data_IF_109788198761
#
_entry.id   IF_109788198761
#
_cell.length_a   1.000
_cell.length_b   1.000
_cell.length_c   1.000
_cell.angle_alpha   90.00
_cell.angle_beta   90.00
_cell.angle_gamma   90.00
#
_symmetry.space_group_name_H-M   'P 1'
#
loop_
_entity.id
_entity.type
_entity.pdbx_description
1 polymer ?
#
# COMPACT_ATOMS: atom_id res chain seq x y z
N UNK A 1 -0.89 -16.75 -19.84
CA UNK A 1 -1.38 -15.72 -20.53
C UNK A 1 -1.74 -16.33 -22.09
N UNK A 2 -1.91 -17.30 -23.13
CA UNK A 2 -2.79 -17.78 -23.87
C UNK A 2 -3.96 -17.48 -24.30
N UNK A 3 -4.72 -17.63 -22.94
CA UNK A 3 -6.34 -17.23 -22.65
C UNK A 3 -6.46 -16.08 -22.63
N UNK A 4 -5.82 -15.17 -22.40
CA UNK A 4 -6.55 -13.87 -22.22
C UNK A 4 -6.60 -13.02 -23.34
N UNK A 5 -7.58 -12.25 -23.80
CA UNK A 5 -7.51 -11.08 -25.13
C UNK A 5 -6.57 -10.42 -24.29
N UNK A 6 -6.01 -9.62 -25.38
CA UNK A 6 -5.20 -8.65 -25.23
C UNK A 6 -6.26 -7.21 -24.53
N UNK A 7 -5.29 -6.35 -23.61
CA UNK A 7 -6.32 -5.71 -22.82
C UNK A 7 -6.56 -4.22 -24.33
N UNK A 8 -8.32 -4.16 -24.15
CA UNK A 8 -8.73 -3.67 -25.04
C UNK A 8 -7.68 -1.74 -24.90
N UNK A 9 -7.90 -1.20 -23.48
CA UNK A 9 -6.98 -0.27 -23.25
C UNK A 9 -5.54 0.37 -24.13
N UNK A 10 -5.02 -1.47 -24.67
CA UNK A 10 -3.67 -1.07 -24.92
C UNK A 10 -4.16 -0.91 -26.64
N UNK A 11 -5.19 -2.15 -27.27
CA UNK A 11 -5.51 -1.74 -28.41
C UNK A 11 -6.18 -0.39 -29.10
N UNK A 12 -6.80 0.51 -27.95
CA UNK A 12 -7.00 1.74 -28.79
C UNK A 12 -5.93 2.83 -28.11
N UNK A 13 -4.23 2.78 -27.75
CA UNK A 13 -3.53 3.21 -27.58
C UNK A 13 -2.88 2.94 -28.65
N UNK A 14 -2.90 2.19 -29.60
CA UNK A 14 -2.14 1.40 -30.52
C UNK A 14 -2.93 1.65 -31.80
N UNK A 15 -4.23 1.96 -31.41
CA UNK A 15 -5.11 2.55 -32.94
C UNK A 15 -5.33 1.44 -33.85
N UNK A 16 -5.69 -0.14 -32.89
CA UNK A 16 -5.88 -0.78 -33.04
C UNK A 16 -7.58 -1.02 -32.56
N UNK A 17 -8.39 0.35 -33.25
CA UNK A 17 -10.02 0.31 -32.61
C UNK A 17 -10.76 -0.96 -32.67
N UNK A 18 -10.62 -1.50 -34.23
CA UNK A 18 -11.52 -2.71 -34.27
C UNK A 18 -11.46 -3.90 -33.67
N UNK A 19 -10.34 -3.71 -33.58
CA UNK A 19 -9.85 -5.26 -32.50
C UNK A 19 -10.07 -5.13 -30.97
N UNK A 20 -10.18 -4.05 -30.76
CA UNK A 20 -10.47 -3.33 -29.16
C UNK A 20 -12.11 -3.27 -29.26
N UNK A 21 -12.82 -3.21 -30.05
CA UNK A 21 -14.44 -3.47 -30.29
C UNK A 21 -14.77 -5.01 -30.40
N UNK A 22 -13.69 -6.18 -30.57
CA UNK A 22 -14.24 -7.16 -30.51
C UNK A 22 -13.52 -7.97 -29.35
N UNK A 23 -12.59 -7.45 -28.31
CA UNK A 23 -12.25 -7.06 -26.91
C UNK A 23 -13.25 -7.19 -26.18
N UNK A 24 -13.68 -5.40 -26.53
CA UNK A 24 -15.23 -5.47 -25.29
C UNK A 24 -16.51 -6.09 -25.71
N UNK A 25 -16.66 -6.64 -27.08
CA UNK A 25 -17.72 -7.35 -26.93
C UNK A 25 -17.64 -9.18 -26.59
N UNK A 26 -16.34 -9.39 -26.38
CA UNK A 26 -16.15 -10.51 -25.91
C UNK A 26 -16.37 -10.79 -24.03
N UNK A 27 -15.76 -9.24 -23.71
CA UNK A 27 -15.82 -9.29 -22.26
C UNK A 27 -16.88 -8.86 -21.62
N UNK A 28 -18.22 -8.38 -22.71
CA UNK A 28 -19.24 -7.62 -22.46
C UNK A 28 -20.58 -9.14 -21.73
N UNK A 29 -21.11 -9.12 -21.11
CA UNK A 29 -21.97 -9.87 -21.22
C UNK A 29 -23.80 -10.02 -22.04
N UNK A 30 -24.01 -11.30 -22.86
CA UNK A 30 -24.89 -10.85 -23.72
C UNK A 30 -26.30 -10.19 -23.14
N UNK A 31 -26.05 -10.18 -21.68
CA UNK A 31 -27.19 -10.10 -20.99
C UNK A 31 -27.57 -8.39 -21.01
N UNK A 32 -26.81 -7.58 -21.06
CA UNK A 32 -26.87 -5.96 -21.09
C UNK A 32 -27.44 -5.52 -22.36
N UNK A 33 -29.04 -5.26 -21.97
CA UNK A 33 -29.19 -4.90 -23.35
C UNK A 33 -28.92 -3.46 -23.62
N UNK A 34 -28.52 -2.79 -22.45
CA UNK A 34 -28.33 -1.24 -22.76
C UNK A 34 -26.44 -1.24 -22.84
N UNK A 35 -26.06 -2.22 -22.60
CA UNK A 35 -24.29 -1.59 -22.86
C UNK A 35 -24.20 -1.67 -24.72
N UNK A 36 -24.16 -0.17 -24.78
CA UNK A 36 -23.35 0.21 -26.47
C UNK A 36 -21.54 -0.04 -26.50
N UNK A 37 -21.90 -0.94 -27.01
CA UNK A 37 -20.06 -1.06 -27.24
C UNK A 37 -19.15 -0.08 -27.91
N UNK A 38 -19.45 1.08 -29.05
CA UNK A 38 -19.23 1.75 -29.96
C UNK A 38 -19.02 3.37 -29.02
N UNK A 39 -19.69 3.26 -27.96
CA UNK A 39 -19.87 4.63 -27.02
C UNK A 39 -19.05 4.19 -26.14
N UNK A 40 -18.89 3.11 -25.68
CA UNK A 40 -17.67 2.45 -24.77
C UNK A 40 -16.13 2.66 -25.50
N UNK A 41 -16.30 1.95 -26.50
CA UNK A 41 -14.86 2.63 -27.30
C UNK A 41 -14.66 3.98 -27.83
N UNK A 42 -15.47 4.32 -27.42
CA UNK A 42 -15.12 6.25 -28.07
C UNK A 42 -15.06 6.76 -26.87
N UNK A 43 -15.55 6.33 -25.49
CA UNK A 43 -15.23 6.38 -24.33
C UNK A 43 -13.96 6.59 -23.69
N UNK A 44 -13.06 5.13 -24.37
CA UNK A 44 -12.04 4.60 -24.38
C UNK A 44 -10.72 5.61 -24.80
N UNK A 45 -11.02 5.92 -26.42
CA UNK A 45 -10.39 6.65 -26.74
C UNK A 45 -10.16 7.88 -26.66
N UNK A 46 -11.23 8.60 -26.22
CA UNK A 46 -11.87 10.06 -25.60
C UNK A 46 -10.78 10.13 -24.19
N UNK A 47 -11.07 9.04 -23.10
CA UNK A 47 -10.02 8.72 -21.88
C UNK A 47 -8.90 8.85 -22.29
N UNK A 48 -8.24 8.05 -23.28
CA UNK A 48 -6.77 7.97 -23.39
C UNK A 48 -6.10 9.27 -23.94
N UNK A 49 -6.75 9.91 -25.44
CA UNK A 49 -6.52 11.23 -25.32
C UNK A 49 -6.23 12.32 -24.55
N UNK A 50 -7.55 12.16 -23.73
CA UNK A 50 -7.26 12.91 -22.25
C UNK A 50 -5.90 12.58 -21.69
N UNK A 51 -5.77 11.39 -21.46
CA UNK A 51 -4.58 10.86 -20.51
C UNK A 51 -3.54 11.43 -21.31
N UNK A 52 -3.42 11.95 -22.53
CA UNK A 52 -2.41 11.54 -23.03
C UNK A 52 -1.94 13.19 -23.17
N UNK A 53 -3.08 14.04 -23.48
CA UNK A 53 -2.45 15.60 -23.45
C UNK A 53 -2.31 15.73 -22.07
N UNK A 54 -3.11 15.28 -20.62
CA UNK A 54 -2.17 15.68 -19.38
C UNK A 54 -1.20 15.15 -19.27
N UNK A 55 -0.61 14.25 -19.89
CA UNK A 55 0.78 13.07 -19.46
C UNK A 55 1.81 14.50 -20.39
N UNK A 56 1.56 14.79 -21.53
CA UNK A 56 2.16 16.11 -22.10
C UNK A 56 2.58 16.89 -21.39
N UNK A 57 1.45 17.48 -20.90
CA UNK A 57 1.23 18.59 -20.04
C UNK A 57 2.36 18.80 -18.81
N UNK A 58 2.39 17.63 -18.14
CA UNK A 58 2.63 17.38 -16.86
C UNK A 58 4.02 16.67 -16.97
N UNK A 59 5.24 17.26 -16.07
CA UNK A 59 6.68 16.99 -15.44
C UNK A 59 6.73 16.89 -14.24
N UNK A 60 7.58 15.29 -14.12
CA UNK A 60 7.37 14.61 -12.59
C UNK A 60 8.01 15.82 -11.84
N UNK A 61 8.46 17.28 -12.16
CA UNK A 61 8.42 18.12 -11.57
C UNK A 61 7.58 18.81 -10.73
N UNK A 62 6.17 18.86 -11.43
CA UNK A 62 5.15 19.20 -11.27
C UNK A 62 4.32 18.41 -10.01
N UNK A 63 5.16 17.38 -9.71
CA UNK A 63 5.09 16.46 -8.47
C UNK A 63 5.60 16.87 -7.04
N UNK A 64 6.56 17.81 -7.47
CA UNK A 64 7.48 18.31 -6.09
C UNK A 64 7.06 19.62 -5.96
N UNK A 65 6.12 20.20 -6.74
CA UNK A 65 5.38 21.39 -6.62
C UNK A 65 3.90 21.96 -5.68
N UNK A 66 4.27 22.85 -4.69
CA UNK A 66 3.02 23.46 -3.70
C UNK A 66 2.07 21.97 -3.24
N UNK A 67 1.24 21.97 -3.52
CA UNK A 67 0.33 20.98 -3.09
C UNK A 67 0.61 19.56 -3.30
N UNK A 68 0.86 19.08 -4.56
CA UNK A 68 1.18 17.92 -5.26
C UNK A 68 2.14 17.64 -4.29
N UNK A 69 2.77 18.23 -3.92
CA UNK A 69 4.67 18.22 -3.76
C UNK A 69 3.87 16.93 -1.61
N UNK A 70 3.05 17.78 -1.16
CA UNK A 70 2.16 17.02 0.24
C UNK A 70 1.90 15.84 -0.24
N UNK A 71 0.88 15.80 -1.00
CA UNK A 71 0.14 14.44 -1.94
C UNK A 71 1.30 13.49 -2.47
N UNK A 72 2.22 13.78 -2.85
CA UNK A 72 3.32 12.72 -3.35
C UNK A 72 4.40 12.43 -1.96
N UNK A 73 4.80 13.06 -1.16
CA UNK A 73 5.34 12.89 -0.11
C UNK A 73 4.05 12.10 1.00
N UNK A 74 3.01 12.34 0.84
CA UNK A 74 2.43 11.23 1.36
C UNK A 74 2.40 9.93 0.90
N UNK A 75 1.86 9.52 -0.30
CA UNK A 75 2.32 8.31 -1.46
C UNK A 75 3.53 7.97 -1.12
N UNK A 76 4.61 8.73 -1.31
CA UNK A 76 5.91 7.83 -0.83
C UNK A 76 5.96 7.28 0.49
N UNK A 77 5.49 8.27 1.74
CA UNK A 77 5.33 7.64 2.56
C UNK A 77 4.94 6.34 3.07
N UNK A 78 3.45 6.40 2.47
CA UNK A 78 2.64 4.40 2.84
C UNK A 78 3.43 3.75 2.05
N UNK A 79 4.28 3.79 1.19
CA UNK A 79 4.62 2.88 0.63
C UNK A 79 6.38 2.40 1.35
N UNK A 80 6.98 3.33 1.82
CA UNK A 80 7.93 3.39 2.83
C UNK A 80 7.70 2.53 3.85
N UNK A 81 6.52 3.23 4.30
CA UNK A 81 5.93 2.01 5.79
C UNK A 81 5.64 0.76 5.45
N UNK A 82 5.53 0.15 4.42
CA UNK A 82 5.09 -0.91 3.83
C UNK A 82 6.93 -1.83 4.30
N UNK A 83 7.87 -1.17 3.97
CA UNK A 83 9.31 -1.57 4.03
C UNK A 83 9.68 -1.42 5.73
N UNK A 84 9.06 -0.14 6.30
CA UNK A 84 9.19 0.08 7.99
C UNK A 84 8.42 -0.88 8.54
N UNK A 85 7.59 -1.07 8.40
CA UNK A 85 6.78 -1.86 9.62
C UNK A 85 7.60 -3.74 9.92
N UNK A 86 8.68 -4.17 9.16
CA UNK A 86 9.21 -5.24 9.09
C UNK A 86 8.88 -6.05 7.83
N UNK A 87 8.28 -5.75 6.68
CA UNK A 87 8.20 -6.63 5.58
C UNK A 87 9.33 -7.60 5.23
N UNK A 88 10.85 -6.64 5.27
CA UNK A 88 12.01 -7.15 4.97
C UNK A 88 12.33 -9.10 6.24
N UNK A 89 12.03 -8.30 7.21
CA UNK A 89 12.06 -9.58 8.28
C UNK A 89 11.41 -11.17 8.18
N UNK A 90 9.82 -10.75 7.40
CA UNK A 90 8.86 -11.85 7.39
C UNK A 90 9.34 -11.94 5.67
N UNK A 91 10.01 -11.74 4.83
CA UNK A 91 10.87 -12.51 3.90
C UNK A 91 11.41 -13.18 4.02
N UNK A 92 12.55 -12.89 5.48
CA UNK A 92 13.41 -14.34 5.68
C UNK A 92 12.83 -14.69 7.02
N UNK A 93 11.46 -15.10 6.91
CA UNK A 93 10.84 -15.87 8.33
C UNK A 93 11.38 -17.55 8.41
N UNK A 94 12.21 -18.34 7.72
CA UNK A 94 12.73 -19.65 7.82
C UNK A 94 14.12 -19.26 8.28
N UNK A 95 14.29 -18.21 7.91
CA UNK A 95 15.91 -17.62 8.30
C UNK A 95 15.80 -17.68 9.66
N UNK A 96 14.98 -16.42 9.88
CA UNK A 96 14.81 -16.24 11.16
C UNK A 96 14.08 -16.83 12.31
N UNK A 97 13.50 -18.31 12.25
CA UNK A 97 12.91 -19.04 12.87
C UNK A 97 14.10 -19.82 13.19
N UNK A 98 15.03 -20.01 12.71
CA UNK A 98 16.20 -21.28 12.63
C UNK A 98 17.10 -20.40 13.66
N UNK A 99 16.85 -18.56 13.55
CA UNK A 99 18.03 -17.75 14.39
C UNK A 99 17.44 -17.49 15.76
N UNK A 100 15.94 -18.05 15.51
CA UNK A 100 14.96 -17.72 16.87
C UNK A 100 15.11 -19.55 17.93
N UNK A 101 16.19 -20.17 17.36
CA UNK A 101 16.18 -21.72 17.65
C UNK A 101 15.20 -23.22 17.27
N UNK A 102 14.61 -22.90 16.35
CA UNK A 102 13.65 -23.77 15.99
C UNK A 102 14.34 -24.92 15.51
N UNK A 103 14.09 -26.07 15.18
CA UNK A 103 15.05 -26.96 14.43
C UNK A 103 14.30 -26.92 12.93
N UNK A 104 14.91 -27.17 11.74
CA UNK A 104 14.99 -26.27 10.43
C UNK A 104 13.88 -26.57 9.69
N UNK A 105 13.30 -28.36 10.24
CA UNK A 105 11.80 -29.04 9.81
C UNK A 105 10.57 -28.09 10.61
N UNK A 106 10.79 -27.38 11.66
CA UNK A 106 9.66 -26.92 11.98
C UNK A 106 9.57 -25.07 12.01
N UNK A 107 10.97 -24.71 11.63
CA UNK A 107 10.66 -23.22 10.65
C UNK A 107 10.54 -23.51 9.88
N UNK A 108 10.53 -24.30 8.43
CA UNK A 108 9.78 -24.33 7.15
C UNK A 108 8.57 -24.60 7.49
N UNK A 109 7.70 -25.78 8.25
CA UNK A 109 6.40 -25.86 8.61
C UNK A 109 5.76 -24.89 9.06
N UNK A 110 6.63 -23.40 10.12
CA UNK A 110 5.70 -22.33 10.28
C UNK A 110 5.82 -21.27 9.29
N UNK A 111 6.77 -21.42 8.43
CA UNK A 111 6.58 -20.57 7.36
C UNK A 111 5.52 -21.13 6.38
N UNK A 112 5.38 -22.16 6.24
CA UNK A 112 3.92 -23.03 5.58
C UNK A 112 3.01 -22.37 5.80
N UNK A 113 2.73 -22.51 7.71
CA UNK A 113 1.44 -21.83 7.99
C UNK A 113 1.46 -20.66 7.82
N UNK A 114 2.49 -19.80 8.07
CA UNK A 114 2.74 -18.30 7.21
C UNK A 114 1.98 -17.89 5.98
N UNK A 115 2.68 -18.51 5.61
CA UNK A 115 1.62 -18.47 4.12
C UNK A 115 0.28 -18.45 4.27
N UNK A 116 -0.33 -19.75 4.42
CA UNK A 116 -1.53 -20.17 4.58
C UNK A 116 -2.70 -18.84 5.54
N UNK A 117 -1.81 -19.07 6.54
CA UNK A 117 -2.57 -17.43 7.27
C UNK A 117 -2.74 -16.45 6.43
N UNK A 118 -1.54 -15.71 5.56
CA UNK A 118 -1.24 -14.63 5.19
C UNK A 118 -2.29 -14.70 3.61
N UNK A 119 -2.91 -16.03 3.25
CA UNK A 119 -3.83 -16.25 2.34
C UNK A 119 -5.24 -16.02 2.85
N UNK A 120 -5.28 -16.35 4.30
CA UNK A 120 -6.91 -15.80 5.01
C UNK A 120 -6.61 -14.86 5.35
N UNK A 121 -5.92 -14.08 5.94
CA UNK A 121 -5.54 -12.55 5.93
C UNK A 121 -6.37 -12.00 4.69
N UNK A 122 -5.38 -11.56 3.39
CA UNK A 122 -6.08 -11.62 1.97
C UNK A 122 -7.52 -11.77 2.13
N UNK A 123 -7.83 -12.81 2.41
CA UNK A 123 -9.52 -12.63 1.98
C UNK A 123 -10.45 -12.53 3.18
N UNK A 124 -9.81 -12.27 4.40
CA UNK A 124 -10.32 -10.87 5.73
C UNK A 124 -10.41 -9.78 4.93
N UNK A 125 -8.96 -9.26 4.19
CA UNK A 125 -9.29 -7.85 4.16
C UNK A 125 -10.84 -7.19 2.87
N UNK A 126 -10.76 -8.56 2.37
CA UNK A 126 -12.11 -7.70 1.81
C UNK A 126 -13.39 -7.19 2.19
N UNK A 127 -13.78 -8.19 3.05
CA UNK A 127 -14.71 -7.97 4.01
C UNK A 127 -14.41 -6.37 5.29
N UNK A 128 -12.71 -6.45 5.49
CA UNK A 128 -12.86 -5.57 6.63
C UNK A 128 -12.85 -4.02 5.95
N UNK A 129 -12.02 -3.81 4.37
CA UNK A 129 -12.14 -2.52 4.28
C UNK A 129 -13.41 -1.87 3.45
N UNK A 130 -14.47 -2.48 2.85
CA UNK A 130 -15.48 -1.70 2.97
C UNK A 130 -16.36 -1.44 4.62
N UNK A 131 -16.04 -1.68 5.42
CA UNK A 131 -16.64 -1.80 6.68
C UNK A 131 -16.16 -0.22 7.25
N UNK A 132 -14.75 -0.42 7.20
CA UNK A 132 -14.28 0.75 8.12
C UNK A 132 -13.88 1.49 7.91
N UNK A 133 -12.72 2.80 8.28
CA UNK A 133 -12.34 4.26 7.41
C UNK A 133 -11.13 3.55 7.05
N UNK A 134 -10.50 3.57 6.24
CA UNK A 134 -9.26 3.57 5.74
C UNK A 134 -8.09 3.96 6.46
N UNK A 135 -7.71 4.98 7.08
CA UNK A 135 -7.14 5.70 7.91
C UNK A 135 -6.77 5.00 9.21
N UNK A 136 -8.55 4.64 9.86
CA UNK A 136 -8.46 3.77 10.98
C UNK A 136 -8.13 2.41 11.00
N UNK A 137 -8.27 1.94 9.93
CA UNK A 137 -7.83 0.36 9.89
C UNK A 137 -6.12 0.33 9.83
N UNK A 138 -5.93 1.40 9.07
CA UNK A 138 -4.01 1.42 8.67
C UNK A 138 -3.35 2.23 10.15
N UNK A 139 -4.27 2.51 10.81
CA UNK A 139 -3.39 3.54 11.58
C UNK A 139 -3.35 2.52 13.24
N UNK A 140 -4.59 1.85 13.21
CA UNK A 140 -4.75 0.60 14.28
C UNK A 140 -4.29 -0.69 13.99
N UNK A 141 -3.38 -0.65 12.75
CA UNK A 141 -3.23 -2.02 12.18
C UNK A 141 -1.48 -1.77 12.38
N UNK A 142 -1.00 -0.69 12.49
CA UNK A 142 0.27 -0.52 12.26
C UNK A 142 0.24 -0.09 14.00
N UNK A 143 -0.40 0.24 15.10
CA UNK A 143 -0.01 0.19 16.06
C UNK A 143 -0.08 -0.95 16.61
N UNK A 144 -0.75 -1.78 16.37
CA UNK A 144 -0.48 -3.54 16.97
C UNK A 144 0.54 -4.42 16.32
N UNK A 145 1.01 -3.99 14.81
CA UNK A 145 2.13 -3.95 14.64
C UNK A 145 3.17 -3.82 15.48
N UNK A 146 3.66 -2.93 15.61
CA UNK A 146 4.52 -2.49 16.51
C UNK A 146 4.45 -2.97 17.68
N UNK A 147 3.66 -3.20 18.84
CA UNK A 147 3.36 -4.08 19.54
C UNK A 147 3.97 -5.31 19.88
N UNK A 148 3.65 -6.30 18.64
CA UNK A 148 4.02 -7.60 18.22
C UNK A 148 5.27 -7.31 18.02
N UNK A 149 5.95 -6.54 17.60
CA UNK A 149 7.50 -6.14 17.04
C UNK A 149 8.23 -6.19 18.83
N UNK A 150 7.86 -4.79 19.14
CA UNK A 150 7.97 -5.07 20.42
C UNK A 150 8.14 -6.61 21.36
N UNK A 151 7.26 -6.92 21.13
CA UNK A 151 6.90 -8.51 22.05
C UNK A 151 7.88 -9.39 21.31
N UNK A 152 8.45 -9.49 20.57
CA UNK A 152 9.41 -10.71 18.97
C UNK A 152 10.37 -9.99 19.89
N UNK A 153 11.15 -8.65 19.75
CA UNK A 153 11.97 -8.18 20.25
C UNK A 153 12.43 -8.32 21.61
N UNK A 154 11.26 -8.21 22.69
CA UNK A 154 11.85 -8.50 24.52
C UNK A 154 12.29 -9.87 24.41
N UNK A 155 11.03 -10.81 24.00
CA UNK A 155 11.43 -12.06 23.90
C UNK A 155 12.38 -12.39 23.13
N UNK A 156 13.23 -12.27 22.56
CA UNK A 156 15.03 -12.43 22.12
C UNK A 156 15.84 -11.98 23.09
N UNK A 157 15.53 -11.51 23.96
CA UNK A 157 16.43 -11.07 24.88
C UNK A 157 16.30 -12.51 26.19
N UNK A 158 15.53 -12.98 26.73
CA UNK A 158 15.63 -14.85 27.46
C UNK A 158 15.78 -15.48 26.50
N UNK A 159 15.81 -15.19 25.35
CA UNK A 159 15.62 -16.62 24.95
C UNK A 159 17.25 -16.43 24.37
N UNK A 160 18.05 -15.32 24.62
CA UNK A 160 19.43 -15.44 24.17
C UNK A 160 20.69 -16.21 25.30
N UNK A 161 19.45 -15.86 26.62
CA UNK A 161 20.42 -15.66 27.63
C UNK A 161 19.94 -17.40 27.96
N UNK A 162 18.86 -18.01 27.99
CA UNK A 162 18.26 -19.03 28.02
C UNK A 162 17.62 -19.93 27.56
N UNK A 163 18.10 -20.50 26.06
CA UNK A 163 17.43 -20.82 25.16
C UNK A 163 16.09 -21.92 25.33
N UNK A 164 14.90 -21.75 25.59
CA UNK A 164 13.88 -22.63 25.60
C UNK A 164 13.13 -22.73 24.58
N UNK A 165 12.35 -24.33 24.00
CA UNK A 165 11.84 -23.94 22.62
C UNK A 165 10.30 -22.84 23.05
N UNK A 166 9.96 -22.75 24.09
CA UNK A 166 8.24 -22.30 24.75
C UNK A 166 8.64 -20.56 23.85
N UNK A 167 9.70 -20.09 24.40
CA UNK A 167 10.16 -18.52 23.42
C UNK A 167 10.76 -18.52 22.22
N UNK A 168 10.83 -19.78 21.39
CA UNK A 168 10.99 -19.35 20.01
C UNK A 168 9.94 -20.19 19.57
N UNK A 169 8.87 -20.83 20.13
CA UNK A 169 7.88 -21.02 19.45
C UNK A 169 6.74 -19.81 19.64
N UNK A 170 6.85 -18.97 20.77
CA UNK A 170 6.55 -17.77 20.98
C UNK A 170 6.92 -16.44 19.83
N UNK A 171 7.88 -16.70 19.77
CA UNK A 171 8.51 -15.74 18.72
C UNK A 171 8.02 -15.89 17.22
N UNK A 172 8.09 -17.29 16.88
CA UNK A 172 7.54 -17.66 15.59
C UNK A 172 6.09 -17.63 15.45
N UNK A 173 5.15 -17.59 16.39
CA UNK A 173 3.71 -17.40 16.47
C UNK A 173 3.42 -15.99 16.40
N UNK A 174 4.18 -15.19 17.10
CA UNK A 174 3.85 -13.75 17.16
C UNK A 174 4.50 -13.66 15.90
N UNK A 175 5.06 -14.18 14.84
CA UNK A 175 5.77 -13.46 13.60
C UNK A 175 4.53 -13.82 12.89
N UNK A 176 3.88 -14.86 12.59
CA UNK A 176 2.89 -15.76 11.81
C UNK A 176 1.67 -14.36 12.13
N UNK A 177 1.60 -14.10 13.48
CA UNK A 177 0.40 -13.32 13.80
C UNK A 177 0.51 -11.81 12.88
N UNK A 178 1.60 -11.71 12.82
CA UNK A 178 2.21 -10.58 12.35
C UNK A 178 2.01 -9.91 10.84
N UNK A 179 1.94 -11.36 10.01
CA UNK A 179 2.08 -12.06 8.82
C UNK A 179 0.70 -11.71 8.06
N UNK A 180 -0.06 -12.63 9.13
CA UNK A 180 -1.95 -11.87 9.76
C UNK A 180 -2.19 -10.86 9.05
N UNK A 181 -1.98 -9.83 9.95
CA UNK A 181 -1.88 -8.60 9.89
C UNK A 181 -1.50 -7.49 9.05
N UNK A 182 -0.29 -8.00 8.30
CA UNK A 182 0.04 -7.20 7.28
C UNK A 182 -1.10 -7.56 5.69
N UNK A 183 -1.11 -8.56 5.92
CA UNK A 183 -2.31 -9.30 4.51
C UNK A 183 -3.60 -8.60 4.72
N UNK A 184 -3.86 -8.60 6.10
CA UNK A 184 -5.26 -8.13 5.96
C UNK A 184 -5.40 -6.47 6.20
N UNK A 185 -4.64 -5.91 5.97
CA UNK A 185 -4.77 -4.10 6.19
C UNK A 185 -3.69 -3.68 5.43
N UNK A 186 -2.44 -3.75 5.69
CA UNK A 186 -1.27 -2.77 5.51
C UNK A 186 -1.31 -2.75 3.84
N UNK A 187 -0.99 -3.82 3.69
CA UNK A 187 -0.72 -4.39 1.78
C UNK A 187 -2.30 -4.33 1.16
N UNK A 188 -2.74 -4.51 1.15
CA UNK A 188 -4.67 -3.95 0.23
C UNK A 188 -4.65 -1.95 0.20
N UNK A 189 -4.31 -2.11 1.71
CA UNK A 189 -4.53 -0.06 2.27
C UNK A 189 -3.62 0.73 1.03
N UNK A 190 -1.91 0.04 1.19
CA UNK A 190 -0.75 0.79 0.83
C UNK A 190 -1.64 0.89 -0.30
N UNK A 191 -1.99 -0.10 -1.03
CA UNK A 191 -2.34 -0.12 -2.67
C UNK A 191 -3.32 0.60 -3.45
N UNK A 192 -4.69 0.76 -2.45
CA UNK A 192 -5.88 1.66 -2.37
C UNK A 192 -5.66 3.01 -2.08
N UNK A 193 -4.99 3.33 -1.17
CA UNK A 193 -4.26 4.57 -0.60
C UNK A 193 -3.50 5.37 -1.70
N UNK A 194 -2.47 4.76 -2.04
CA UNK A 194 -2.01 5.59 -2.99
C UNK A 194 -2.38 5.38 -4.60
N UNK A 195 -3.55 5.09 -5.01
CA UNK A 195 -4.36 5.10 -5.48
C UNK A 195 -5.51 6.56 -5.49
N UNK A 196 -5.87 6.40 -4.49
CA UNK A 196 -6.92 7.74 -3.98
C UNK A 196 -5.87 9.11 -3.65
N UNK A 197 -4.78 9.00 -2.86
CA UNK A 197 -4.26 10.61 -2.40
C UNK A 197 -3.98 10.93 -3.09
N UNK A 198 -3.29 10.60 -4.82
CA UNK A 198 -2.84 11.79 -5.77
C UNK A 198 -3.48 12.25 -6.44
N UNK A 199 -3.57 13.67 -7.26
CA UNK A 199 -4.43 14.30 -7.85
C UNK A 199 -4.24 12.81 -9.17
N UNK A 200 -5.21 13.02 -9.66
CA UNK A 200 -5.98 12.25 -10.72
C UNK A 200 -4.62 12.73 -12.32
N UNK A 201 -4.35 13.99 -12.27
CA UNK A 201 -3.27 14.17 -13.45
C UNK A 201 -1.50 14.02 -13.36
N UNK A 202 -1.31 13.17 -11.64
CA UNK A 202 -0.30 13.22 -11.61
C UNK A 202 -0.07 11.80 -10.79
N UNK A 203 -0.86 11.23 -11.01
CA UNK A 203 -1.42 10.15 -9.84
C UNK A 203 -0.39 9.10 -10.54
N UNK A 204 -0.20 8.83 -11.59
CA UNK A 204 0.76 7.47 -11.87
C UNK A 204 2.35 7.70 -11.97
N UNK A 205 2.39 9.42 -11.76
CA UNK A 205 4.01 9.53 -11.65
C UNK A 205 4.60 9.82 -10.32
N UNK A 206 3.21 9.80 -9.36
CA UNK A 206 3.02 9.97 -8.27
C UNK A 206 3.89 8.50 -7.20
N UNK A 207 3.01 7.42 -8.35
CA UNK A 207 2.82 6.45 -7.95
C UNK A 207 4.19 5.52 -7.99
N UNK A 208 4.73 5.97 -9.47
CA UNK A 208 6.34 5.77 -9.88
C UNK A 208 7.20 5.94 -8.94
N UNK A 209 7.25 7.16 -9.20
CA UNK A 209 8.04 7.69 -7.69
C UNK A 209 7.96 6.87 -6.20
N UNK A 210 7.05 6.83 -5.93
CA UNK A 210 6.85 6.13 -4.73
C UNK A 210 6.82 4.61 -4.76
N UNK A 211 7.09 3.86 -5.53
CA UNK A 211 7.49 2.68 -6.06
C UNK A 211 8.94 2.95 -6.08
N UNK A 212 9.56 3.58 -7.01
CA UNK A 212 10.83 3.63 -6.73
C UNK A 212 11.88 4.05 -5.45
N UNK A 213 11.61 4.64 -4.58
CA UNK A 213 11.60 4.95 -3.23
C UNK A 213 11.29 3.75 -1.91
N UNK A 214 10.00 2.42 -2.44
CA UNK A 214 9.98 1.50 -1.97
C UNK A 214 10.74 0.90 -2.13
N UNK A 215 11.39 0.37 -3.56
CA UNK A 215 12.11 -0.66 -4.18
C UNK A 215 14.14 -0.46 -3.55
N UNK A 216 14.24 1.07 -3.64
CA UNK A 216 15.86 1.43 -2.67
C UNK A 216 15.50 1.24 -1.15
N UNK A 217 14.21 1.76 -0.46
CA UNK A 217 14.27 1.29 0.67
C UNK A 217 14.28 -0.48 1.06
N UNK A 218 14.10 -1.11 -0.11
CA UNK A 218 14.10 -2.33 0.32
C UNK A 218 15.03 -3.26 -0.08
N UNK A 219 15.58 -2.71 -0.92
CA UNK A 219 17.15 -3.21 -1.20
C UNK A 219 17.82 -3.08 0.36
N UNK A 220 17.95 -1.47 0.83
CA UNK A 220 18.80 -1.33 1.84
C UNK A 220 18.35 -2.56 2.93
N UNK A 221 16.91 -2.15 3.40
CA UNK A 221 16.74 -3.64 4.16
C UNK A 221 16.43 -4.87 3.59
N UNK A 222 16.55 -5.35 2.08
CA UNK A 222 17.16 -6.69 2.23
C UNK A 222 18.80 -7.03 2.37
N UNK A 223 19.36 -5.99 2.26
CA UNK A 223 21.14 -5.92 3.21
C UNK A 223 21.04 -5.94 4.49
N UNK A 224 19.90 -4.94 5.45
CA UNK A 224 20.70 -5.18 6.88
C UNK A 224 19.43 -6.15 7.42
N UNK A 225 18.58 -6.92 7.25
CA UNK A 225 17.97 -7.83 7.36
C UNK A 225 19.41 -9.07 7.63
N UNK A 226 19.57 -9.94 6.51
CA UNK A 226 20.49 -10.58 6.67
C UNK A 226 21.77 -10.53 7.71
N UNK A 227 22.31 -9.34 7.38
CA UNK A 227 23.42 -8.93 8.68
C UNK A 227 23.05 -8.73 9.99
N UNK A 228 21.26 -8.56 10.16
CA UNK A 228 20.85 -9.07 11.58
C UNK A 228 20.50 -10.24 12.22
N UNK A 229 20.35 -10.80 11.22
CA UNK A 229 20.14 -12.48 11.57
C UNK A 229 20.95 -13.30 11.50
N UNK A 230 22.29 -13.04 10.90
CA UNK A 230 23.56 -13.46 10.48
C UNK A 230 24.29 -13.88 12.36
N UNK A 231 24.37 -14.86 12.50
CA UNK A 231 25.38 -15.19 14.18
C UNK A 231 26.71 -14.63 13.93
N UNK A 232 27.03 -14.76 12.42
CA UNK A 232 29.11 -14.60 12.41
C UNK A 232 28.84 -12.70 12.15
N UNK A 233 28.05 -12.36 12.13
CA UNK A 233 27.61 -10.76 11.90
C UNK A 233 27.14 -9.97 12.94
N UNK A 234 25.89 -9.67 13.15
CA UNK A 234 25.56 -8.75 14.09
C UNK A 234 24.64 -9.64 14.98
N UNK A 235 24.32 -11.09 14.65
CA UNK A 235 24.20 -11.47 15.58
C UNK A 235 22.74 -11.02 17.05
N UNK A 236 21.88 -10.29 16.08
CA UNK A 236 20.64 -9.58 16.54
C UNK A 236 19.73 -10.66 16.71
N UNK A 237 19.75 -12.00 16.19
CA UNK A 237 18.65 -12.88 16.15
C UNK A 237 16.43 -12.40 16.30
N UNK A 238 16.66 -12.98 17.29
CA UNK A 238 14.90 -12.59 17.61
C UNK A 238 14.82 -10.75 17.95
N UNK A 239 16.13 -10.25 18.36
CA UNK A 239 16.22 -8.83 18.92
C UNK A 239 15.95 -7.93 17.94
N UNK A 240 16.24 -8.63 16.21
CA UNK A 240 15.81 -7.69 15.04
C UNK A 240 14.39 -7.21 15.14
N UNK A 241 13.19 -7.97 15.92
CA UNK A 241 12.21 -7.01 16.21
C UNK A 241 11.79 -5.63 16.70
N UNK A 242 12.95 -5.72 17.74
CA UNK A 242 13.04 -4.14 18.15
C UNK A 242 14.15 -2.74 17.31
N UNK A 243 14.46 -3.39 16.51
CA UNK A 243 14.49 -2.39 15.00
C UNK A 243 13.52 -1.94 14.39
N UNK A 244 13.06 -3.26 14.13
CA UNK A 244 11.78 -3.28 13.35
C UNK A 244 10.57 -2.11 14.00
N UNK A 245 10.65 -2.38 15.50
CA UNK A 245 9.73 -1.39 15.93
C UNK A 245 10.08 -0.32 15.65
N UNK A 246 11.72 0.10 15.46
CA UNK A 246 11.34 1.40 16.17
C UNK A 246 10.98 2.02 14.46
N UNK A 247 11.09 1.22 13.31
CA UNK A 247 10.75 1.61 12.14
C UNK A 247 9.08 1.34 11.71
N UNK A 248 8.57 0.57 12.52
CA UNK A 248 7.17 0.48 12.94
C UNK A 248 6.30 2.05 13.68
N UNK A 249 7.12 2.42 14.70
CA UNK A 249 6.89 3.52 15.39
C UNK A 249 7.00 5.25 14.54
N UNK A 250 8.34 5.24 13.95
CA UNK A 250 8.21 6.35 12.91
C UNK A 250 7.21 6.40 11.71
N UNK A 251 6.63 4.98 11.62
CA UNK A 251 5.35 4.66 10.69
C UNK A 251 4.23 4.99 11.35
N UNK A 252 3.79 4.87 12.69
CA UNK A 252 2.51 5.48 13.28
C UNK A 252 2.81 6.88 13.43
N UNK A 253 3.92 7.66 13.55
CA UNK A 253 4.10 8.82 13.85
C UNK A 253 3.41 9.31 12.23
N UNK A 254 4.09 8.95 11.24
CA UNK A 254 3.84 9.49 9.64
C UNK A 254 2.23 9.20 9.33
N UNK A 255 1.87 8.42 9.99
CA UNK A 255 0.28 7.47 9.51
C UNK A 255 -1.05 8.68 10.21
N UNK A 256 -0.55 8.83 11.40
CA UNK A 256 -1.00 9.84 12.73
C UNK A 256 -1.18 11.33 11.78
N UNK A 257 -0.17 11.66 11.35
CA UNK A 257 -0.01 13.05 11.39
C UNK A 257 -0.21 13.78 9.72
N UNK A 258 0.47 12.30 8.45
CA UNK A 258 0.39 12.92 7.14
C UNK A 258 -0.99 11.86 6.48
N UNK A 259 -1.43 10.79 6.90
CA UNK A 259 -2.26 9.62 6.28
C UNK A 259 -3.72 10.72 6.29
N UNK A 260 -4.47 10.96 5.40
CA UNK A 260 -5.57 11.66 5.21
C UNK A 260 -6.80 10.34 5.24
N UNK A 261 -8.07 10.50 5.84
CA UNK A 261 -9.12 9.68 5.25
C UNK A 261 -9.73 10.03 3.77
N UNK A 262 -9.62 9.37 3.24
CA UNK A 262 -10.13 9.69 1.84
C UNK A 262 -11.73 8.70 1.54
N UNK A 263 -11.95 7.95 2.90
CA UNK A 263 -13.62 7.46 2.48
C UNK A 263 -14.86 7.98 2.34
N UNK A 264 -15.78 7.20 1.05
CA UNK A 264 -16.78 8.63 0.94
C UNK A 264 -16.44 10.26 0.36
N UNK A 265 -15.48 9.96 -0.37
CA UNK A 265 -14.81 11.49 -0.93
C UNK A 265 -14.78 10.79 -2.35
N UNK A 266 -15.30 12.12 -3.52
CA UNK A 266 -15.07 11.69 -4.82
C UNK A 266 -13.29 12.47 -4.98
N UNK A 267 -12.48 12.30 -6.07
CA UNK A 267 -11.43 12.67 -6.41
C UNK A 267 -11.02 14.04 -6.37
N UNK A 268 -12.21 14.81 -6.76
CA UNK A 268 -12.21 16.00 -7.02
C UNK A 268 -12.39 17.13 -5.71
N UNK A 269 -13.39 15.83 -4.32
CA UNK A 269 -13.58 17.06 -3.33
C UNK A 269 -11.93 16.46 -2.36
N UNK A 270 -11.45 15.81 -2.75
CA UNK A 270 -10.02 15.59 -2.43
C UNK A 270 -9.11 16.52 -2.67
N UNK A 271 -9.04 16.60 -4.24
CA UNK A 271 -8.40 18.33 -4.83
C UNK A 271 -8.89 19.70 -4.26
N UNK A 272 -10.18 19.38 -3.51
CA UNK A 272 -10.65 20.65 -2.99
C UNK A 272 -9.74 20.88 -1.65
N UNK A 273 -10.09 19.81 -1.03
CA UNK A 273 -8.78 19.85 0.15
C UNK A 273 -7.85 19.84 0.96
N UNK A 274 -7.22 19.41 -0.25
CA UNK A 274 -5.66 19.71 -0.55
C UNK A 274 -5.35 21.19 -0.77
N UNK A 275 -5.88 21.95 -1.57
CA UNK A 275 -6.23 23.05 -2.22
C UNK A 275 -6.25 23.95 -1.15
N UNK A 276 -7.17 23.80 0.07
CA UNK A 276 -7.71 24.42 0.96
C UNK A 276 -6.41 24.18 1.98
N UNK A 277 -5.45 23.27 1.52
CA UNK A 277 -4.61 22.85 2.83
C UNK A 277 -4.87 22.76 3.92
N UNK A 278 -5.81 21.87 3.79
CA UNK A 278 -6.42 21.34 5.48
C UNK A 278 -5.72 20.63 6.14
N UNK A 279 -5.87 20.00 6.86
CA UNK A 279 -4.87 19.12 7.94
C UNK A 279 -5.03 17.38 7.40
N UNK A 280 -4.78 16.73 7.54
CA UNK A 280 -5.36 15.29 7.17
C UNK A 280 -6.36 15.03 7.82
N UNK A 281 -6.28 14.77 8.99
CA UNK A 281 -7.33 14.84 10.33
C UNK A 281 -8.78 15.29 10.30
N UNK A 282 -8.89 15.97 9.78
CA UNK A 282 -9.80 16.86 9.64
C UNK A 282 -10.65 17.33 8.06
N UNK A 283 -10.39 15.63 7.21
CA UNK A 283 -10.53 15.42 6.12
C UNK A 283 -11.79 14.78 6.16
N UNK A 284 -12.33 13.98 6.73
CA UNK A 284 -13.53 13.22 7.27
C UNK A 284 -14.71 14.23 7.79
N UNK A 285 -14.27 14.98 8.50
CA UNK A 285 -15.30 16.23 8.79
C UNK A 285 -15.62 17.67 8.39
N UNK A 286 -14.80 17.94 7.31
CA UNK A 286 -14.39 19.24 6.53
C UNK A 286 -15.88 18.93 5.67
N UNK A 287 -16.77 19.73 5.63
CA UNK A 287 -17.73 19.59 4.07
C UNK A 287 -17.14 20.26 2.82
N UNK A 288 -17.46 19.47 2.07
CA UNK A 288 -16.56 20.12 0.79
C UNK A 288 -18.27 19.98 -0.39
N UNK A 289 -18.80 21.43 -0.30
CA UNK A 289 -19.38 21.72 -1.40
C UNK A 289 -18.81 21.31 -2.96
N UNK A 290 -19.20 20.75 -3.86
CA UNK A 290 -18.50 20.52 -5.59
C UNK A 290 -19.05 22.09 -6.23
N UNK A 291 -20.44 22.58 -5.64
CA UNK A 291 -20.86 23.85 -6.49
C UNK A 291 -20.22 25.21 -6.26
N UNK A 292 -20.25 25.09 -5.06
CA UNK A 292 -18.97 26.70 -4.21
C UNK A 292 -18.00 26.69 -4.96
N UNK A 293 -17.29 25.42 -5.02
CA UNK A 293 -16.43 25.45 -5.03
C UNK A 293 -15.71 26.07 -6.76
N UNK A 294 -16.66 25.37 -7.49
CA UNK A 294 -16.96 26.09 -9.08
C UNK A 294 -17.11 27.17 -9.65
N UNK A 295 -17.77 27.48 -8.55
CA UNK A 295 -18.95 28.99 -8.71
C UNK A 295 -18.35 30.34 -8.01
N UNK A 296 -17.72 29.91 -6.90
CA UNK A 296 -17.20 30.13 -5.50
C UNK A 296 -15.82 31.83 -6.38
N UNK A 297 -14.55 30.78 -7.57
CA UNK A 297 -13.87 31.27 -8.03
C UNK A 297 -14.37 32.61 -9.15
N UNK A 298 -15.49 32.21 -9.44
CA UNK A 298 -16.19 33.09 -10.79
C UNK A 298 -16.26 34.41 -9.91
N UNK A 299 -17.03 35.01 -9.24
CA UNK A 299 -17.17 36.09 -8.07
C UNK A 299 -16.27 36.97 -7.85
N UNK A 300 -14.95 36.05 -7.66
CA UNK A 300 -13.92 36.81 -7.11
C UNK A 300 -13.59 37.79 -8.28
N UNK A 301 -13.77 37.55 -9.58
CA UNK A 301 -13.23 38.63 -11.16
C UNK A 301 -13.98 39.10 -11.61
N UNK A 302 -14.70 40.00 -11.17
CA UNK A 302 -15.75 41.30 -11.39
C UNK A 302 -15.50 42.18 -10.33
#
# INVERSE_FOLDING_TARGET
>A
MFFAPESPWWLVRRGRLQDARAVVKRLTSDKNVNFDIDKNVALMVVTTEHERSINAETTYLACFQGTNLRRTLIVIGIYCIQTLNGNPLRGYSTYFYQQAGLPTTQAFNMTIAGFAVAIVGGLFSWVLLPLFGRRTIYFWSLVLMFIIMILVGALGFPQSRSPTPAFAWAIGSLLIVSSFLYNCSIGPLTNTLCSEIPSSLLRSKSVVLARWTYAVTHIIAGVLTPYQLNPTAWNWGARTGLFWAGGCLISIVFAYFCVPEPKDRTTAELDILFERKVSPRHFSKTPVDLTEAIYGDDEKKF
#
